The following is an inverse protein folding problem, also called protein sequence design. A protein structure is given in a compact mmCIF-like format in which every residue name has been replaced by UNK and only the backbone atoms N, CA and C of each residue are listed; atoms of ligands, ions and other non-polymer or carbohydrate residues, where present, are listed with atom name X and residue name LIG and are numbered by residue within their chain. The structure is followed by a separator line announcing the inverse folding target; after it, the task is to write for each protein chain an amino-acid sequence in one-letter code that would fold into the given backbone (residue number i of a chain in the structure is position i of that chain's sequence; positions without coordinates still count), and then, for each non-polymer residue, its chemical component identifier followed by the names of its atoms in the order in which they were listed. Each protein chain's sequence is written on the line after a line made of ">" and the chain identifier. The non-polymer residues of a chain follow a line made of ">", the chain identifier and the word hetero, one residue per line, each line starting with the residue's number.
data_IF_117284687297
#
_entry.id   IF_117284687297
#
_cell.length_a   1.000
_cell.length_b   1.000
_cell.length_c   1.000
_cell.angle_alpha   90.00
_cell.angle_beta   90.00
_cell.angle_gamma   90.00
#
_symmetry.space_group_name_H-M   'P 1'
#
loop_
_entity.id
_entity.type
_entity.pdbx_description
1 polymer ?
#
# COMPACT_ATOMS: atom_id res chain seq x y z
N UNK A 1 26.80 34.91 -23.72
CA UNK A 1 26.23 34.10 -22.28
C UNK A 1 26.22 32.59 -22.44
N UNK A 2 26.40 31.41 -21.86
CA UNK A 2 26.20 30.12 -22.42
C UNK A 2 24.49 29.94 -21.75
N UNK A 3 23.70 28.63 -23.07
CA UNK A 3 22.20 29.04 -22.57
C UNK A 3 22.46 27.49 -21.36
N UNK A 4 21.39 27.89 -20.58
CA UNK A 4 20.88 26.65 -19.22
C UNK A 4 20.68 25.39 -20.13
N UNK A 5 21.33 24.38 -19.72
CA UNK A 5 21.15 23.32 -20.34
C UNK A 5 19.29 22.67 -19.64
N UNK A 6 18.73 22.83 -20.87
CA UNK A 6 17.55 21.98 -20.70
C UNK A 6 17.12 21.02 -19.31
N UNK A 7 16.00 21.67 -18.47
CA UNK A 7 15.99 20.59 -17.13
C UNK A 7 15.13 19.40 -17.61
N UNK A 8 15.32 18.45 -16.45
CA UNK A 8 14.85 16.97 -17.03
C UNK A 8 13.63 17.39 -17.70
N UNK A 9 13.59 16.03 -18.61
CA UNK A 9 11.96 15.92 -19.62
C UNK A 9 11.26 15.59 -18.47
N UNK A 10 9.67 15.71 -19.35
CA UNK A 10 8.88 14.86 -18.04
C UNK A 10 8.44 13.44 -18.46
N UNK A 11 9.20 12.99 -19.67
CA UNK A 11 9.33 11.25 -19.20
C UNK A 11 10.64 11.00 -18.86
N UNK A 12 11.33 11.44 -18.23
CA UNK A 12 12.67 11.63 -17.97
C UNK A 12 12.18 11.41 -15.79
N UNK A 13 11.67 11.88 -15.74
CA UNK A 13 11.06 12.55 -14.22
C UNK A 13 9.49 11.09 -13.96
N UNK A 14 9.12 11.16 -15.11
CA UNK A 14 8.15 9.63 -14.81
C UNK A 14 9.02 8.57 -14.74
N UNK A 15 9.62 8.13 -15.17
CA UNK A 15 10.73 7.21 -15.54
C UNK A 15 11.28 6.94 -14.36
N UNK A 16 12.14 8.27 -13.50
CA UNK A 16 12.51 8.24 -12.26
C UNK A 16 11.72 7.76 -10.88
N UNK A 17 10.36 7.93 -11.15
CA UNK A 17 9.16 7.88 -10.47
C UNK A 17 8.82 6.28 -10.32
N UNK A 18 8.89 5.64 -11.66
CA UNK A 18 8.41 4.57 -11.48
C UNK A 18 9.50 3.34 -11.71
N UNK A 19 10.89 3.73 -11.57
CA UNK A 19 11.79 2.84 -11.14
C UNK A 19 11.91 3.20 -9.67
N UNK A 20 11.79 4.02 -9.11
CA UNK A 20 11.85 4.20 -7.45
C UNK A 20 11.68 3.35 -6.51
N UNK A 21 13.33 3.11 -6.06
CA UNK A 21 13.26 2.07 -5.05
C UNK A 21 12.34 2.14 -3.60
N UNK A 22 11.88 0.82 -3.30
CA UNK A 22 12.16 -0.61 -3.90
C UNK A 22 11.21 -0.97 -5.02
N UNK A 23 11.91 -2.20 -5.83
CA UNK A 23 11.39 -2.09 -7.04
C UNK A 23 10.19 -3.25 -6.95
N UNK A 24 8.83 -2.74 -7.09
CA UNK A 24 7.75 -3.35 -6.91
C UNK A 24 7.45 -5.08 -7.55
N UNK A 25 8.39 -5.92 -7.25
CA UNK A 25 8.33 -6.95 -8.49
C UNK A 25 6.98 -8.27 -7.84
N UNK A 26 6.72 -8.58 -8.50
CA UNK A 26 6.01 -9.33 -7.34
C UNK A 26 5.62 -10.75 -8.03
N UNK A 27 5.82 -11.96 -7.29
CA UNK A 27 5.56 -13.68 -7.77
C UNK A 27 4.63 -14.03 -7.79
N UNK A 28 4.03 -14.86 -8.60
CA UNK A 28 2.76 -15.90 -8.14
C UNK A 28 1.56 -14.81 -8.23
N UNK A 29 1.38 -13.62 -8.48
CA UNK A 29 0.47 -12.63 -8.34
C UNK A 29 -0.02 -12.64 -9.99
N UNK A 30 -1.53 -12.94 -10.05
CA UNK A 30 -2.08 -13.25 -11.46
C UNK A 30 -2.58 -11.73 -11.77
N UNK A 31 -3.45 -11.54 -10.61
CA UNK A 31 -4.50 -10.44 -11.00
C UNK A 31 -4.64 -9.49 -9.61
N UNK A 32 -4.76 -7.99 -9.32
CA UNK A 32 -5.07 -7.46 -8.45
C UNK A 32 -5.90 -6.40 -8.50
N UNK A 33 -6.81 -7.03 -7.65
CA UNK A 33 -8.52 -5.56 -7.99
C UNK A 33 -8.29 -5.12 -6.69
N UNK A 34 -8.32 -3.89 -7.12
CA UNK A 34 -8.36 -2.51 -5.80
C UNK A 34 -9.80 -2.04 -6.18
N UNK A 35 -10.34 -2.11 -4.37
CA UNK A 35 -12.30 -1.63 -4.60
C UNK A 35 -11.53 -0.45 -3.62
N UNK A 36 -12.28 0.79 -4.11
CA UNK A 36 -12.60 2.14 -3.57
C UNK A 36 -13.52 2.76 -3.83
N UNK A 37 -14.01 4.24 -2.54
CA UNK A 37 -14.92 5.07 -2.72
C UNK A 37 -14.32 6.15 -3.95
N UNK A 38 -15.92 6.25 -4.77
CA UNK A 38 -15.15 6.99 -5.89
C UNK A 38 -14.68 8.60 -5.14
N UNK A 39 -15.94 9.03 -4.41
CA UNK A 39 -15.80 10.17 -3.61
C UNK A 39 -15.50 10.26 -2.28
N UNK A 40 -14.46 11.39 -1.87
CA UNK A 40 -14.26 11.65 0.13
C UNK A 40 -14.48 9.79 0.46
N UNK A 41 -12.99 9.33 1.22
CA UNK A 41 -12.72 8.14 1.88
C UNK A 41 -11.21 7.83 1.28
N UNK A 42 -10.63 7.09 2.37
CA UNK A 42 -9.28 6.06 2.16
C UNK A 42 -8.49 6.62 1.45
N UNK A 43 -7.87 8.07 1.73
CA UNK A 43 -6.80 8.78 1.76
C UNK A 43 -5.82 7.62 1.32
N UNK A 44 -5.51 7.05 2.35
CA UNK A 44 -4.43 5.94 1.76
C UNK A 44 -4.54 4.85 0.87
N UNK A 45 -5.11 4.46 0.59
CA UNK A 45 -5.78 3.48 -1.04
C UNK A 45 -5.91 4.34 -1.63
N UNK A 46 -6.46 5.76 -2.00
CA UNK A 46 -6.27 6.89 -3.43
C UNK A 46 -4.57 7.23 -3.23
N UNK A 47 -4.02 7.38 -2.46
CA UNK A 47 -2.73 7.52 -2.53
C UNK A 47 -1.47 6.55 -3.04
N UNK A 48 -2.05 5.20 -2.50
CA UNK A 48 -1.85 4.33 -3.47
C UNK A 48 -2.01 4.30 -4.30
N UNK A 49 -3.21 3.95 -5.06
CA UNK A 49 -3.75 3.77 -6.21
C UNK A 49 -2.59 5.05 -7.19
N UNK A 50 -2.42 6.09 -6.90
CA UNK A 50 -2.32 7.39 -7.51
C UNK A 50 -0.38 7.03 -7.60
N UNK A 51 0.18 6.56 -6.63
CA UNK A 51 1.85 6.70 -6.48
C UNK A 51 2.58 5.32 -6.82
N UNK A 52 1.98 4.05 -5.93
CA UNK A 52 1.96 3.00 -5.84
C UNK A 52 1.45 2.01 -7.31
N UNK A 53 0.76 1.95 -7.64
CA UNK A 53 -0.15 1.06 -8.40
C UNK A 53 0.23 1.50 -9.82
N UNK A 54 1.24 2.42 -10.44
CA UNK A 54 1.75 2.28 -11.60
C UNK A 54 3.53 2.28 -11.33
N UNK A 55 3.57 2.21 -10.29
CA UNK A 55 5.22 1.36 -10.10
C UNK A 55 4.89 -0.32 -10.49
N UNK A 56 3.78 -0.69 -9.48
CA UNK A 56 3.79 -2.09 -9.74
C UNK A 56 3.45 -2.63 -11.15
N UNK A 57 2.78 -1.89 -11.87
CA UNK A 57 2.08 -1.68 -13.29
C UNK A 57 3.06 -2.34 -14.17
N UNK A 58 4.38 -1.25 -13.87
CA UNK A 58 5.56 -0.99 -14.65
C UNK A 58 6.33 -2.02 -14.39
N UNK A 59 6.78 -2.44 -13.17
CA UNK A 59 7.25 -3.53 -12.79
C UNK A 59 6.78 -5.36 -13.42
N UNK A 60 5.79 -4.99 -13.08
CA UNK A 60 4.74 -6.28 -13.61
C UNK A 60 3.82 -6.27 -14.92
N UNK A 61 4.51 -6.43 -16.14
CA UNK A 61 3.20 -5.90 -17.17
C UNK A 61 1.71 -6.55 -17.40
N UNK A 62 2.82 -8.06 -17.02
CA UNK A 62 1.72 -9.28 -17.31
C UNK A 62 0.66 -9.61 -16.37
N UNK A 63 0.58 -9.05 -15.07
CA UNK A 63 -0.78 -8.86 -13.69
C UNK A 63 -1.85 -8.32 -14.41
N UNK A 64 -3.11 -8.50 -14.49
CA UNK A 64 -3.99 -7.74 -14.54
C UNK A 64 -4.41 -7.45 -13.37
N UNK A 65 -5.06 -5.85 -13.63
CA UNK A 65 -5.21 -4.45 -12.50
C UNK A 65 -6.44 -4.30 -13.07
N UNK A 66 -7.51 -4.41 -11.91
CA UNK A 66 -8.49 -3.99 -12.03
C UNK A 66 -8.54 -2.57 -11.22
N UNK A 67 -9.68 -1.87 -10.82
CA UNK A 67 -9.49 -0.65 -10.20
C UNK A 67 -11.09 -0.30 -10.30
N UNK A 68 -11.79 -0.56 -9.48
CA UNK A 68 -13.29 -0.62 -8.86
C UNK A 68 -13.71 0.88 -7.93
N UNK A 69 -14.45 1.52 -8.58
CA UNK A 69 -14.51 2.88 -8.02
C UNK A 69 -16.24 2.81 -7.17
N UNK A 70 -16.43 2.70 -6.54
CA UNK A 70 -17.87 2.55 -6.30
C UNK A 70 -18.38 3.87 -5.67
N UNK A 71 -20.02 4.49 -6.34
CA UNK A 71 -19.98 5.06 -5.25
C UNK A 71 -21.15 5.17 -4.21
N UNK A 72 -20.55 5.58 -3.32
CA UNK A 72 -20.84 5.64 -1.60
C UNK A 72 -22.68 6.41 -1.68
N UNK A 73 -23.35 5.99 -1.53
CA UNK A 73 -24.55 6.34 -0.31
C UNK A 73 -24.61 6.48 0.86
N UNK A 74 -25.62 7.60 1.27
CA UNK A 74 -25.17 8.50 2.58
C UNK A 74 -25.26 7.34 4.43
N UNK A 75 -25.79 6.17 3.87
CA UNK A 75 -26.32 4.97 4.57
C UNK A 75 -25.36 4.03 4.43
N UNK A 76 -24.22 3.88 3.38
CA UNK A 76 -23.43 2.51 3.16
C UNK A 76 -22.43 2.11 3.69
N UNK A 77 -21.82 1.95 4.62
CA UNK A 77 -20.54 1.77 5.20
C UNK A 77 -19.81 1.30 4.79
N UNK A 78 -19.11 1.55 3.69
CA UNK A 78 -18.06 1.08 2.53
C UNK A 78 -16.73 0.64 3.02
N UNK A 79 -15.67 -0.66 2.95
CA UNK A 79 -14.59 -0.63 3.46
C UNK A 79 -13.72 -0.37 2.31
N UNK A 80 -12.40 0.07 2.32
CA UNK A 80 -11.69 -0.27 0.90
C UNK A 80 -11.04 -1.81 0.94
N UNK A 81 -11.21 -1.95 -0.10
CA UNK A 81 -10.46 -3.52 -0.30
C UNK A 81 -9.35 -3.72 -1.50
N UNK A 82 -8.01 -4.22 -1.29
CA UNK A 82 -7.58 -4.85 -2.20
C UNK A 82 -7.07 -6.44 -2.44
N UNK A 83 -8.15 -6.88 -3.16
CA UNK A 83 -7.78 -8.25 -3.47
C UNK A 83 -6.71 -9.17 -4.53
N UNK A 84 -5.48 -9.45 -4.11
CA UNK A 84 -4.37 -10.52 -5.03
C UNK A 84 -5.12 -11.97 -5.19
N UNK A 85 -4.89 -11.95 -6.70
CA UNK A 85 -5.35 -13.35 -7.18
C UNK A 85 -3.76 -13.53 -7.75
N UNK A 86 -3.88 -15.53 -6.91
CA UNK A 86 -2.11 -15.82 -7.16
C UNK A 86 -2.36 -16.83 -8.30
N UNK A 87 -1.19 -17.37 -9.21
CA UNK A 87 -1.71 -18.54 -9.97
C UNK A 87 -1.81 -19.70 -10.18
N UNK A 88 -1.57 -19.98 -8.32
CA UNK A 88 -2.27 -21.12 -7.76
C UNK A 88 -3.59 -21.28 -7.38
N UNK A 89 -4.54 -20.30 -8.04
CA UNK A 89 -5.81 -19.82 -7.84
C UNK A 89 -6.07 -19.35 -6.12
N UNK A 90 -5.49 -19.21 -5.88
CA UNK A 90 -5.22 -18.60 -4.20
C UNK A 90 -5.52 -17.24 -4.65
N UNK A 91 -6.59 -16.44 -3.56
CA UNK A 91 -7.19 -15.29 -3.42
C UNK A 91 -6.45 -14.73 -1.77
N UNK A 92 -6.21 -13.48 -1.93
CA UNK A 92 -5.93 -12.97 -0.47
C UNK A 92 -6.41 -11.28 -0.53
N UNK A 93 -6.82 -11.17 0.51
CA UNK A 93 -7.77 -10.38 0.49
C UNK A 93 -7.04 -8.87 1.97
N UNK A 94 -7.22 -7.72 1.79
CA UNK A 94 -6.45 -6.60 2.44
C UNK A 94 -7.69 -5.73 2.77
N UNK A 95 -7.99 -5.53 4.10
CA UNK A 95 -8.86 -4.21 4.47
C UNK A 95 -7.85 -2.97 4.16
N UNK A 96 -7.89 -2.12 3.23
CA UNK A 96 -7.13 -0.70 3.40
C UNK A 96 -7.58 -0.10 4.54
N UNK A 97 -8.91 -0.09 5.37
CA UNK A 97 -9.39 1.09 6.04
C UNK A 97 -8.29 1.73 7.08
N UNK A 98 -8.48 2.66 7.17
CA UNK A 98 -7.76 3.72 7.75
C UNK A 98 -6.17 3.24 7.69
N UNK A 99 -5.06 2.80 6.98
CA UNK A 99 -4.22 2.77 6.42
C UNK A 99 -3.07 3.87 5.50
N UNK A 100 -2.61 3.60 5.77
CA UNK A 100 -1.61 4.94 4.82
C UNK A 100 -1.07 3.54 3.55
N UNK A 101 -0.70 4.46 2.66
CA UNK A 101 -0.25 3.57 1.23
C UNK A 101 1.37 3.28 1.39
N UNK A 102 1.62 3.60 2.54
CA UNK A 102 3.26 2.91 2.86
C UNK A 102 2.88 1.74 3.20
N UNK A 103 1.77 1.58 4.66
CA UNK A 103 1.55 0.18 4.73
C UNK A 103 1.19 -0.52 3.76
N UNK A 104 0.12 -0.37 3.55
CA UNK A 104 -0.80 -1.09 2.29
C UNK A 104 0.36 -1.09 1.39
N UNK A 105 1.38 -0.73 0.63
CA UNK A 105 2.42 -1.27 -0.49
C UNK A 105 3.71 -2.34 0.37
N UNK A 106 3.75 -1.97 2.11
CA UNK A 106 4.41 -2.63 2.93
C UNK A 106 3.92 -4.46 2.51
N UNK A 107 2.76 -4.32 2.77
CA UNK A 107 1.81 -5.19 3.43
C UNK A 107 2.08 -6.43 1.87
N UNK A 108 1.84 -5.80 0.56
CA UNK A 108 1.62 -6.33 -0.80
C UNK A 108 2.56 -7.03 -0.72
N UNK A 109 4.02 -6.46 -0.65
CA UNK A 109 5.38 -6.66 -0.68
C UNK A 109 5.72 -7.76 0.35
N UNK A 110 5.34 -7.83 1.52
CA UNK A 110 5.77 -8.73 2.04
C UNK A 110 4.86 -9.90 1.98
N UNK A 111 3.94 -10.39 0.87
CA UNK A 111 3.27 -11.50 0.98
C UNK A 111 3.57 -11.69 -0.56
N UNK A 112 3.65 -10.59 -1.12
CA UNK A 112 4.38 -11.16 -2.61
C UNK A 112 5.30 -11.04 -3.40
N UNK A 113 6.34 -10.11 -2.81
CA UNK A 113 7.76 -9.35 -3.09
C UNK A 113 8.57 -10.55 -3.17
N UNK A 114 8.37 -11.22 -2.64
CA UNK A 114 9.90 -12.54 -2.84
C UNK A 114 10.97 -11.77 -2.64
N UNK A 115 12.03 -12.65 -3.13
CA UNK A 115 13.59 -12.63 -2.73
C UNK A 115 14.12 -11.05 -2.27
N UNK A 116 13.64 -10.70 -4.03
CA UNK A 116 13.81 -9.36 -3.88
C UNK A 116 13.41 -8.23 -2.44
N UNK A 117 12.27 -8.22 -2.39
CA UNK A 117 11.59 -7.82 -0.99
C UNK A 117 12.86 -8.05 0.44
N UNK A 118 12.50 -9.22 0.19
CA UNK A 118 13.31 -9.67 1.32
C UNK A 118 15.12 -9.31 1.62
N UNK A 119 15.27 -9.13 0.50
CA UNK A 119 16.59 -8.32 0.54
C UNK A 119 17.06 -6.87 0.76
N UNK A 120 16.03 -6.52 0.28
CA UNK A 120 15.64 -4.66 0.45
C UNK A 120 15.24 -4.64 1.96
N UNK A 121 14.38 -5.26 2.51
CA UNK A 121 13.99 -4.92 4.15
C UNK A 121 15.67 -5.62 5.06
N UNK A 122 16.10 -6.73 4.57
CA UNK A 122 17.79 -6.75 5.03
C UNK A 122 18.68 -5.79 5.07
N UNK A 123 18.79 -5.28 3.90
CA UNK A 123 19.82 -3.98 3.80
C UNK A 123 19.17 -3.11 4.23
N UNK A 124 18.00 -2.86 4.35
CA UNK A 124 17.01 -1.52 5.18
C UNK A 124 17.20 -1.58 6.52
N UNK A 125 17.48 -2.95 6.96
CA UNK A 125 17.42 -3.23 8.62
C UNK A 125 18.68 -2.93 9.06
N UNK A 126 19.86 -3.91 8.47
CA UNK A 126 21.32 -3.57 8.99
C UNK A 126 21.90 -2.02 8.79
N UNK A 127 20.71 -0.80 7.85
CA UNK A 127 21.44 0.39 7.83
C UNK A 127 20.16 1.38 8.44
N UNK A 128 19.68 0.86 9.84
CA UNK A 128 18.65 1.51 10.12
C UNK A 128 17.65 2.56 9.73
N UNK A 129 17.13 1.91 8.36
CA UNK A 129 16.63 3.32 7.93
C UNK A 129 14.81 2.46 7.90
N UNK A 130 13.99 3.49 7.71
CA UNK A 130 12.42 2.95 7.19
C UNK A 130 12.39 1.72 6.02
N UNK A 131 11.95 0.53 5.92
CA UNK A 131 11.98 0.14 4.92
C UNK A 131 10.98 0.42 4.04
N UNK A 132 10.31 1.44 3.78
CA UNK A 132 9.38 1.76 2.97
C UNK A 132 9.76 3.71 3.37
N UNK A 133 9.90 4.27 2.39
CA UNK A 133 9.72 5.91 2.51
C UNK A 133 8.04 6.70 3.13
N UNK A 134 7.83 6.37 3.91
CA UNK A 134 6.84 7.34 4.42
C UNK A 134 6.43 7.56 5.87
N UNK A 135 5.09 8.11 6.50
CA UNK A 135 4.79 8.06 7.76
C UNK A 135 4.95 6.67 8.24
N UNK A 136 5.21 6.36 9.30
CA UNK A 136 5.67 5.83 10.60
C UNK A 136 3.83 4.46 10.22
N UNK A 137 4.34 3.62 10.87
CA UNK A 137 3.26 2.55 11.12
C UNK A 137 2.33 3.18 12.25
N UNK A 138 1.33 3.86 11.86
CA UNK A 138 0.04 4.02 12.99
C UNK A 138 -0.04 3.06 13.27
N UNK A 139 0.85 2.41 14.79
CA UNK A 139 0.32 1.65 15.59
C UNK A 139 -1.23 2.31 16.39
N UNK A 140 -1.99 2.20 16.23
CA UNK A 140 -3.83 2.02 17.00
C UNK A 140 -3.36 0.80 17.60
N UNK A 141 -2.47 0.50 18.51
CA UNK A 141 -2.68 -0.58 19.78
C UNK A 141 -2.14 0.62 20.83
N UNK A 142 -3.30 1.29 21.24
CA UNK A 142 -2.75 1.60 22.73
C UNK A 142 -3.71 0.49 23.35
N UNK A 143 -3.23 -0.40 24.23
CA UNK A 143 -4.08 -0.93 25.26
C UNK A 143 -5.08 -0.51 25.74
N UNK A 144 -6.38 -0.65 25.58
CA UNK A 144 -7.31 -0.42 26.33
C UNK A 144 -7.33 -0.78 27.59
N UNK A 145 -6.77 0.50 28.59
CA UNK A 145 -7.10 0.22 30.00
C UNK A 145 -8.55 -0.95 30.58
N UNK A 146 -8.51 -1.67 31.49
CA UNK A 146 -9.39 -2.54 31.74
C UNK A 146 -9.95 -1.66 32.87
N UNK A 147 -10.99 -0.91 32.50
CA UNK A 147 -12.36 -0.66 33.10
C UNK A 147 -12.49 -1.82 34.36
N UNK A 148 -11.98 -1.98 35.07
CA UNK A 148 -12.27 -3.26 36.40
C UNK A 148 -13.50 -2.42 36.72
N UNK A 149 -14.83 -3.01 36.99
CA UNK A 149 -15.73 -2.52 37.41
C UNK A 149 -15.11 -3.38 39.25
N UNK A 150 -15.31 -2.45 40.20
CA UNK A 150 -15.30 -2.75 41.37
C UNK A 150 -16.76 -2.53 41.61
N UNK A 151 -17.88 -3.94 41.83
CA UNK A 151 -18.77 -4.27 42.35
C UNK A 151 -18.67 -4.15 44.46
N UNK A 152 -18.30 -3.67 45.07
CA UNK A 152 -18.27 -3.45 46.27
C UNK A 152 -19.67 -3.67 47.26
N UNK A 153 -19.74 -4.55 47.36
CA UNK A 153 -21.39 -5.08 48.51
C UNK A 153 -20.88 -4.89 50.19
N UNK A 154 -21.48 -4.17 50.47
CA UNK A 154 -21.81 -4.51 51.95
C UNK A 154 -21.37 -3.62 53.10
N UNK A 155 -21.76 -3.23 54.11
CA UNK A 155 -22.53 -3.24 55.21
C UNK A 155 -23.94 -2.71 54.99
#
# INVERSE_FOLDING_TARGET
>A
MPKPLPGPSRLSQILQHLNKAPRATLIGVKSITLTLAQRNDHFGARHFLKEDLPRIRFANPKIDIQVNKLVKTTDETWQPELVLGFSDGRKQSFNLSNKWSSTIFQELMDTAGGSSWTRWTAERAEAGFPIVEGPPKSHDSTPSKPTTGAAAVLP
#
